data_IF_010628240827
#
_entry.id   IF_010628240827
#
_cell.length_a   1.000
_cell.length_b   1.000
_cell.length_c   1.000
_cell.angle_alpha   90.00
_cell.angle_beta   90.00
_cell.angle_gamma   90.00
#
_symmetry.space_group_name_H-M   'P 1'
#
loop_
_entity.id
_entity.type
_entity.pdbx_description
1 polymer ?
#
# COMPACT_ATOMS: atom_id res chain seq x y z
N UNK A 1 14.31 15.61 -6.53
CA UNK A 1 14.29 15.95 -5.19
C UNK A 1 14.22 14.82 -4.30
N UNK A 2 14.54 14.89 -3.09
CA UNK A 2 14.82 13.68 -1.84
C UNK A 2 13.36 13.51 -1.62
N UNK A 3 12.76 12.47 -1.39
CA UNK A 3 11.48 12.14 -0.47
C UNK A 3 11.49 11.16 0.86
N UNK A 4 11.72 11.45 1.95
CA UNK A 4 11.71 10.52 2.73
C UNK A 4 10.79 9.73 3.22
N UNK A 5 11.03 8.49 3.11
CA UNK A 5 9.30 7.56 3.29
C UNK A 5 9.90 6.90 4.94
N UNK A 6 8.99 6.26 5.29
CA UNK A 6 9.05 5.38 6.67
C UNK A 6 8.04 3.78 6.42
N UNK A 7 8.27 2.64 6.64
CA UNK A 7 7.29 1.89 6.70
C UNK A 7 7.63 0.64 7.36
N UNK A 8 6.48 0.41 8.27
CA UNK A 8 6.62 -1.46 8.56
C UNK A 8 5.20 -2.36 8.72
N UNK A 9 5.75 -3.42 9.14
CA UNK A 9 4.52 -4.44 8.83
C UNK A 9 4.81 -5.00 10.33
N UNK A 10 3.23 -5.53 10.42
CA UNK A 10 2.95 -6.10 11.77
C UNK A 10 2.38 -7.71 11.56
N UNK A 11 1.72 -8.45 12.68
CA UNK A 11 0.58 -9.39 12.64
C UNK A 11 -0.44 -9.45 11.45
N UNK A 12 -0.76 -7.86 11.68
CA UNK A 12 -2.28 -7.40 11.30
C UNK A 12 -2.14 -6.59 10.07
N UNK A 13 -0.85 -6.01 9.34
CA UNK A 13 -1.31 -5.23 8.32
C UNK A 13 0.25 -4.35 8.00
N UNK A 14 0.45 -3.91 6.94
CA UNK A 14 1.29 -2.78 6.76
C UNK A 14 0.96 -1.37 6.73
N UNK A 15 2.03 -0.55 6.95
CA UNK A 15 2.11 1.12 6.91
C UNK A 15 3.14 1.68 6.22
N UNK A 16 2.65 2.59 5.92
CA UNK A 16 3.93 3.73 5.20
C UNK A 16 3.34 4.89 5.32
N UNK A 17 4.46 6.13 5.61
CA UNK A 17 4.05 7.78 5.39
C UNK A 17 5.21 8.31 4.81
N UNK A 18 4.98 9.28 4.15
CA UNK A 18 5.90 10.49 3.53
C UNK A 18 6.05 11.11 4.86
N UNK A 19 7.27 12.34 4.23
CA UNK A 19 7.39 13.25 5.34
C UNK A 19 6.36 14.66 4.55
N UNK A 20 7.48 15.10 3.53
CA UNK A 20 7.03 15.86 2.44
C UNK A 20 6.01 16.34 1.85
N UNK A 21 5.42 14.52 1.33
CA UNK A 21 4.81 14.72 0.24
C UNK A 21 2.88 14.81 1.44
N UNK A 22 2.74 15.93 1.95
CA UNK A 22 1.16 16.20 1.98
C UNK A 22 0.72 15.37 3.11
N UNK A 23 1.93 14.83 3.62
CA UNK A 23 1.41 13.60 4.68
C UNK A 23 0.82 11.93 3.94
N UNK A 24 0.74 11.83 2.70
CA UNK A 24 0.30 10.59 2.52
C UNK A 24 0.55 9.25 3.35
N UNK A 25 -0.51 8.65 3.67
CA UNK A 25 -0.26 7.45 4.81
C UNK A 25 -0.92 6.42 3.67
N UNK A 26 0.11 5.59 3.66
CA UNK A 26 -0.44 3.53 3.27
C UNK A 26 -0.44 3.25 4.28
N UNK A 27 -1.76 2.27 3.92
CA UNK A 27 -1.93 1.41 4.79
C UNK A 27 -3.07 0.24 4.16
N UNK A 28 -2.42 -0.89 4.74
CA UNK A 28 -3.17 -2.15 4.29
C UNK A 28 -3.12 -3.10 5.02
N UNK A 29 -4.29 -4.00 5.50
CA UNK A 29 -4.54 -4.87 6.46
C UNK A 29 -4.02 -6.01 5.45
N UNK A 30 -3.69 -7.45 6.37
CA UNK A 30 -3.18 -8.56 5.71
C UNK A 30 -4.37 -9.84 5.39
N UNK A 31 -4.23 -10.57 4.61
CA UNK A 31 -5.28 -11.44 4.52
C UNK A 31 -4.55 -12.77 5.64
N UNK A 32 -5.53 -13.46 5.55
CA UNK A 32 -5.28 -15.14 6.48
C UNK A 32 -3.75 -15.55 5.81
N UNK A 33 -3.06 -15.51 4.94
CA UNK A 33 -2.25 -16.50 4.01
C UNK A 33 -0.91 -15.30 4.81
N UNK A 34 -0.89 -14.27 4.18
CA UNK A 34 -0.22 -12.84 4.02
C UNK A 34 0.43 -12.75 5.94
N UNK A 35 -1.32 -13.03 6.50
CA UNK A 35 -0.42 -12.63 8.37
C UNK A 35 0.07 -13.49 8.95
N UNK A 36 0.61 -14.59 7.80
CA UNK A 36 1.50 -16.24 8.40
C UNK A 36 2.73 -16.32 7.76
N UNK A 37 2.65 -15.44 6.39
CA UNK A 37 4.29 -14.92 6.27
C UNK A 37 5.12 -14.52 7.17
N UNK A 38 6.36 -14.42 7.18
CA UNK A 38 7.83 -14.09 7.70
C UNK A 38 7.64 -12.94 7.66
N UNK A 39 8.42 -12.06 8.99
CA UNK A 39 8.42 -11.02 9.19
C UNK A 39 8.75 -9.73 8.02
N UNK A 40 10.01 -10.70 7.70
CA UNK A 40 10.53 -10.41 6.52
C UNK A 40 10.22 -9.61 5.50
N UNK A 41 9.35 -11.05 4.75
CA UNK A 41 8.41 -11.14 3.68
C UNK A 41 7.25 -9.85 4.13
N UNK A 42 6.38 -9.78 5.28
CA UNK A 42 5.61 -8.82 5.24
C UNK A 42 6.53 -7.09 5.23
N UNK A 43 7.11 -7.04 5.53
CA UNK A 43 8.17 -5.69 5.72
C UNK A 43 8.54 -5.48 4.20
N UNK A 44 9.33 -6.38 3.43
CA UNK A 44 9.46 -6.63 2.42
C UNK A 44 8.07 -6.10 1.37
N UNK A 45 6.98 -6.62 1.76
CA UNK A 45 5.88 -6.65 1.20
C UNK A 45 5.18 -5.14 1.30
N UNK A 46 5.13 -4.89 2.80
CA UNK A 46 4.86 -3.18 2.91
C UNK A 46 5.65 -1.63 2.10
N UNK A 47 7.19 -2.33 1.51
CA UNK A 47 7.89 -1.59 1.03
C UNK A 47 7.18 -1.58 -0.46
N UNK A 48 6.77 -2.67 -1.10
CA UNK A 48 6.29 -3.28 -2.34
C UNK A 48 5.13 -2.30 -2.40
N UNK A 49 4.28 -2.88 -1.57
CA UNK A 49 2.64 -1.86 -1.97
C UNK A 49 2.76 -0.36 -1.47
N UNK A 50 3.53 -0.18 -1.11
CA UNK A 50 3.67 1.81 -0.52
C UNK A 50 4.55 2.23 -1.75
N UNK A 51 5.57 1.61 -2.08
CA UNK A 51 6.21 2.16 -3.79
C UNK A 51 5.12 2.25 -4.54
N UNK A 52 4.03 1.04 -4.64
CA UNK A 52 3.48 1.31 -6.11
C UNK A 52 2.03 2.09 -6.07
N UNK A 53 1.44 2.38 -4.49
CA UNK A 53 0.48 2.87 -4.23
C UNK A 53 1.07 4.36 -4.60
N UNK A 54 2.60 4.73 -4.49
CA UNK A 54 2.89 6.51 -4.68
C UNK A 54 3.59 6.24 -6.02
N UNK A 55 3.79 5.68 -6.60
CA UNK A 55 4.60 5.23 -8.05
C UNK A 55 4.69 6.41 -8.69
N UNK A 56 3.26 7.06 -8.96
CA UNK A 56 3.27 8.39 -9.83
C UNK A 56 3.83 9.80 -9.34
N UNK A 57 3.60 9.68 -7.99
CA UNK A 57 3.64 10.84 -6.88
C UNK A 57 5.58 10.94 -6.76
N UNK A 58 6.03 9.38 -6.68
CA UNK A 58 7.44 9.32 -6.74
C UNK A 58 8.22 9.30 -8.20
N UNK A 59 7.78 9.54 -9.18
CA UNK A 59 8.05 9.10 -10.41
C UNK A 59 9.49 10.56 -10.77
N UNK A 60 10.48 9.84 -11.41
CA UNK A 60 11.80 10.67 -11.12
C UNK A 60 12.32 11.13 -10.04
N UNK A 61 12.27 11.00 -9.06
CA UNK A 61 12.53 11.39 -7.35
C UNK A 61 13.73 10.12 -7.16
N UNK A 62 14.53 10.62 -6.14
CA UNK A 62 15.21 9.40 -4.73
C UNK A 62 14.16 9.71 -3.66
N UNK A 63 14.22 8.30 -3.24
CA UNK A 63 13.21 7.89 -2.17
C UNK A 63 14.93 7.65 -1.34
N UNK A 64 14.35 8.05 0.01
CA UNK A 64 15.10 8.10 1.54
C UNK A 64 14.25 7.08 2.10
N UNK A 65 14.21 5.55 1.73
CA UNK A 65 13.46 4.48 2.57
C UNK A 65 14.09 4.45 3.98
N UNK A 66 13.23 4.63 4.74
CA UNK A 66 13.66 3.48 6.24
C UNK A 66 12.66 2.83 6.67
N UNK A 67 13.30 2.07 7.13
CA UNK A 67 12.42 0.05 7.68
C UNK A 67 13.50 -0.17 9.04
N UNK A 68 12.51 -1.27 10.14
CA UNK A 68 13.24 -1.39 10.98
C UNK A 68 13.45 -2.80 10.85
N UNK A 69 13.78 -3.50 9.65
CA UNK A 69 14.53 -4.54 9.25
C UNK A 69 15.86 -4.47 8.58
N UNK A 70 16.52 -4.88 9.01
CA UNK A 70 18.07 -5.24 8.50
C UNK A 70 17.83 -6.16 7.12
N UNK A 71 17.19 -7.60 7.20
CA UNK A 71 17.27 -7.99 6.07
C UNK A 71 16.81 -7.78 4.86
N UNK A 72 15.59 -6.39 4.88
CA UNK A 72 14.75 -5.81 3.97
C UNK A 72 15.94 -4.73 2.97
N UNK A 73 16.81 -3.97 3.89
CA UNK A 73 17.70 -3.14 3.50
C UNK A 73 18.49 -3.95 2.61
N UNK A 74 19.22 -5.25 2.86
CA UNK A 74 19.81 -5.94 1.92
C UNK A 74 19.35 -6.40 0.99
N UNK A 75 18.03 -7.46 1.41
CA UNK A 75 17.40 -7.81 -0.20
C UNK A 75 16.87 -6.80 -1.28
N UNK A 76 16.37 -5.79 -0.50
CA UNK A 76 15.93 -4.10 -1.65
C UNK A 76 17.46 -4.10 -2.72
N UNK A 77 18.42 -4.29 -2.00
CA UNK A 77 20.04 -3.58 -2.31
C UNK A 77 20.56 -4.86 -3.24
N UNK A 78 20.73 -6.29 -2.96
CA UNK A 78 20.85 -7.36 -3.75
C UNK A 78 20.40 -8.59 -4.03
N UNK A 79 18.42 -8.14 -3.65
CA UNK A 79 17.81 -9.38 -4.16
C UNK A 79 18.22 -10.61 -2.91
N UNK A 80 17.19 -11.93 -2.87
CA UNK A 80 17.41 -13.07 -1.76
C UNK A 80 17.25 -13.86 -2.73
N UNK A 81 17.81 -15.19 -2.45
CA UNK A 81 17.89 -16.83 -2.70
C UNK A 81 16.89 -17.23 -2.30
N UNK A 82 15.60 -16.70 -1.54
CA UNK A 82 14.50 -17.42 -1.45
C UNK A 82 12.99 -16.43 -2.56
N UNK A 83 12.90 -17.81 -2.90
CA UNK A 83 11.80 -17.12 -4.20
C UNK A 83 10.65 -15.95 -3.87
N UNK A 84 10.16 -16.44 -2.73
CA UNK A 84 8.87 -15.55 -2.07
C UNK A 84 9.62 -14.04 -1.90
N UNK A 85 10.93 -13.80 -1.08
CA UNK A 85 11.32 -12.38 -0.96
C UNK A 85 11.71 -11.94 -2.46
N UNK A 86 12.12 -12.98 -3.29
CA UNK A 86 13.12 -12.62 -4.54
C UNK A 86 12.15 -11.45 -5.80
N UNK A 87 10.95 -12.66 -5.49
CA UNK A 87 9.68 -11.84 -6.85
C UNK A 87 9.30 -10.38 -6.15
N UNK A 88 9.24 -10.36 -4.91
CA UNK A 88 8.44 -9.09 -4.54
C UNK A 88 10.03 -8.19 -4.41
N UNK A 89 10.98 -8.37 -4.51
CA UNK A 89 12.34 -7.51 -4.57
C UNK A 89 12.63 -7.42 -5.93
N UNK A 90 12.32 -8.06 -6.87
CA UNK A 90 11.93 -7.89 -8.14
C UNK A 90 10.94 -7.02 -8.80
N UNK A 91 9.55 -7.06 -8.09
CA UNK A 91 8.50 -5.91 -8.20
C UNK A 91 8.94 -4.44 -7.71
N UNK A 92 9.86 -4.39 -6.48
CA UNK A 92 9.81 -3.44 -6.01
C UNK A 92 11.01 -2.78 -7.60
N UNK A 93 12.11 -3.67 -7.65
CA UNK A 93 13.15 -2.95 -8.99
C UNK A 93 12.64 -2.82 -10.32
N UNK A 94 11.80 -3.40 -10.66
CA UNK A 94 10.49 -2.94 -11.75
C UNK A 94 9.81 -1.82 -11.37
N UNK A 95 9.42 -1.50 -10.78
CA UNK A 95 8.57 0.21 -10.76
C UNK A 95 9.57 1.43 -9.96
N UNK A 96 10.61 0.87 -9.62
CA UNK A 96 11.95 2.05 -9.31
C UNK A 96 12.58 1.96 -11.14
N UNK A 97 12.34 1.17 -11.81
CA UNK A 97 13.20 1.00 -13.17
C UNK A 97 11.64 2.09 -14.63
N UNK A 98 10.52 1.39 -13.99
CA UNK A 98 9.26 2.19 -15.05
C UNK A 98 8.83 3.45 -14.78
N UNK A 99 9.25 3.99 -13.28
CA UNK A 99 9.20 5.30 -12.71
C UNK A 99 10.45 6.17 -12.72
N UNK A 100 11.96 5.27 -13.34
CA UNK A 100 12.88 6.50 -12.91
C UNK A 100 12.89 6.78 -11.64
N UNK A 101 12.78 5.71 -10.72
CA UNK A 101 12.79 5.84 -9.10
C UNK A 101 14.29 5.42 -8.53
N UNK A 102 14.83 6.46 -7.61
CA UNK A 102 16.06 5.82 -7.43
C UNK A 102 15.38 5.46 -5.71
N UNK A 103 15.85 4.47 -4.89
CA UNK A 103 15.98 4.34 -3.87
C UNK A 103 17.23 3.89 -3.04
N UNK A 104 17.18 5.19 -2.01
CA UNK A 104 18.19 4.79 -0.97
C UNK A 104 17.63 4.51 0.36
N UNK A 105 17.58 3.36 0.58
CA UNK A 105 16.87 2.19 1.60
C UNK A 105 18.06 2.04 2.68
N UNK A 106 17.58 2.54 4.16
CA UNK A 106 18.48 2.38 5.00
C UNK A 106 17.64 1.84 6.29
N UNK A 107 18.37 1.01 7.08
CA UNK A 107 17.40 0.38 8.48
C UNK A 107 17.98 1.37 9.49
N UNK A 108 16.58 1.41 10.71
CA UNK A 108 16.33 2.30 11.68
C UNK A 108 16.00 1.95 12.61
N UNK A 109 16.39 1.88 13.99
CA UNK A 109 15.76 1.40 15.60
C UNK A 109 14.31 1.28 15.20
N UNK A 110 13.66 0.18 15.89
CA UNK A 110 12.11 0.26 15.69
C UNK A 110 11.71 1.32 16.84
N UNK A 111 12.69 1.80 18.10
CA UNK A 111 11.75 2.93 18.69
C UNK A 111 12.09 4.39 18.10
N UNK A 112 12.76 4.37 16.70
CA UNK A 112 12.71 5.31 15.91
C UNK A 112 11.64 5.34 14.61
N UNK A 113 11.06 4.31 14.70
CA UNK A 113 9.60 3.91 13.53
C UNK A 113 8.76 3.94 14.12
N UNK A 114 8.06 4.41 15.19
CA UNK A 114 6.93 3.90 15.89
C UNK A 114 5.63 4.80 15.47
N UNK A 115 5.80 5.89 14.43
CA UNK A 115 4.77 5.95 13.76
C UNK A 115 4.25 5.24 12.39
N UNK A 116 4.91 4.46 11.98
CA UNK A 116 5.07 3.46 10.87
C UNK A 116 4.48 2.04 11.08
N UNK A 117 4.86 2.10 12.64
CA UNK A 117 4.38 0.51 13.59
C UNK A 117 3.16 0.45 14.07
N UNK A 118 2.96 2.25 14.47
CA UNK A 118 1.41 2.39 14.51
C UNK A 118 0.42 2.26 13.57
N UNK A 119 0.80 2.84 12.47
CA UNK A 119 -0.01 2.59 11.04
C UNK A 119 -0.32 1.17 10.67
N UNK A 120 0.88 0.30 10.83
CA UNK A 120 0.88 -1.28 10.63
C UNK A 120 0.08 -1.91 11.34
N UNK A 121 -0.14 -1.64 12.06
CA UNK A 121 -1.23 -2.24 13.55
C UNK A 121 -3.01 -1.86 13.40
N UNK A 122 -3.26 -0.55 12.60
CA UNK A 122 -4.37 -0.05 12.71
C UNK A 122 -5.28 -1.15 12.15
N UNK A 123 -6.24 -1.82 12.68
CA UNK A 123 -7.54 -2.21 12.01
C UNK A 123 -8.76 -1.56 11.85
N UNK A 124 -9.18 -1.16 10.65
CA UNK A 124 -10.57 -0.76 10.61
C UNK A 124 -11.66 -2.05 11.00
N UNK A 125 -12.07 -1.84 12.45
CA UNK A 125 -13.49 -2.56 12.69
C UNK A 125 -14.76 -2.74 11.83
N UNK A 126 -14.77 -1.27 11.56
CA UNK A 126 -16.31 -1.07 11.03
C UNK A 126 -16.12 -0.85 9.51
N UNK A 127 -15.44 -1.50 8.90
CA UNK A 127 -15.43 -1.92 7.52
C UNK A 127 -16.34 -2.72 6.82
N UNK A 128 -17.41 -2.63 6.81
CA UNK A 128 -18.78 -2.98 6.52
C UNK A 128 -19.08 -2.63 5.01
N UNK A 129 -19.21 -3.79 4.06
CA UNK A 129 -19.46 -3.76 2.79
C UNK A 129 -20.69 -4.57 2.83
N UNK A 130 -21.17 -4.63 1.57
CA UNK A 130 -22.67 -5.26 0.92
C UNK A 130 -21.94 -6.65 0.55
N UNK A 131 -22.84 -7.44 0.11
CA UNK A 131 -22.12 -8.92 -0.08
C UNK A 131 -21.82 -9.10 -1.92
N UNK A 132 -21.38 -10.03 -2.30
CA UNK A 132 -21.29 -9.97 -3.96
C UNK A 132 -22.06 -9.90 -4.77
N UNK A 133 -23.24 -10.89 -4.13
CA UNK A 133 -24.43 -11.56 -4.49
C UNK A 133 -25.79 -10.54 -4.93
N UNK A 134 -25.25 -9.39 -3.68
CA UNK A 134 -26.24 -8.16 -3.64
C UNK A 134 -25.92 -7.32 -4.66
N UNK A 135 -24.35 -6.77 -4.01
CA UNK A 135 -23.56 -6.22 -5.65
C UNK A 135 -23.99 -6.49 -6.86
N UNK A 136 -23.85 -7.70 -7.18
CA UNK A 136 -23.95 -8.24 -8.48
C UNK A 136 -25.81 -7.95 -8.81
N UNK A 137 -26.11 -8.08 -8.11
CA UNK A 137 -28.57 -7.83 -7.98
C UNK A 137 -28.38 -6.29 -8.62
N UNK A 138 -27.66 -5.22 -7.52
CA UNK A 138 -27.75 -4.29 -7.91
C UNK A 138 -26.98 -3.51 -9.41
N UNK A 139 -25.92 -4.00 -9.54
CA UNK A 139 -25.42 -4.12 -11.15
C UNK A 139 -26.36 -4.46 -12.08
N UNK A 140 -26.80 -5.39 -12.05
CA UNK A 140 -27.46 -5.74 -13.24
C UNK A 140 -28.71 -4.61 -13.58
N UNK A 141 -29.01 -4.04 -12.24
CA UNK A 141 -30.61 -3.02 -12.29
C UNK A 141 -30.27 -1.87 -12.89
N UNK A 142 -28.92 -1.06 -12.30
CA UNK A 142 -28.25 0.30 -12.16
C UNK A 142 -26.68 -0.04 -12.83
N UNK A 143 -26.46 -0.57 -12.88
CA UNK A 143 -24.73 -0.61 -13.25
C UNK A 143 -24.72 -0.31 -14.92
N UNK A 144 -23.20 -0.62 -15.30
CA UNK A 144 -22.41 -0.72 -14.66
C UNK A 144 -21.99 0.26 -13.31
N UNK A 145 -21.17 -0.21 -12.59
CA UNK A 145 -20.59 0.42 -11.57
C UNK A 145 -19.18 1.32 -11.85
N UNK A 146 -19.22 2.15 -12.18
CA UNK A 146 -17.78 2.93 -12.63
C UNK A 146 -16.45 2.62 -11.55
N UNK A 147 -16.89 2.75 -10.08
CA UNK A 147 -16.24 3.57 -8.80
C UNK A 147 -17.01 2.56 -7.45
N UNK A 148 -16.08 2.25 -6.75
CA UNK A 148 -16.31 2.16 -5.41
C UNK A 148 -16.46 2.99 -4.45
N UNK A 149 -17.04 3.82 -3.85
CA UNK A 149 -16.56 4.94 -2.42
C UNK A 149 -16.81 4.02 -1.13
N UNK A 150 -15.87 4.52 -0.65
CA UNK A 150 -15.77 3.97 0.85
C UNK A 150 -15.24 2.26 0.90
N UNK A 151 -14.71 2.00 -0.18
CA UNK A 151 -14.08 0.68 0.21
C UNK A 151 -12.66 0.48 0.24
N UNK A 152 -12.04 -0.92 0.31
CA UNK A 152 -10.62 -1.18 0.45
C UNK A 152 -10.30 -1.91 0.17
N UNK A 153 -8.80 -2.41 -0.43
CA UNK A 153 -8.30 -3.87 -1.45
C UNK A 153 -9.23 -4.87 -1.01
N UNK A 154 -10.01 -5.24 0.04
CA UNK A 154 -10.44 -6.49 0.55
C UNK A 154 -11.61 -6.30 0.11
N UNK A 155 -12.57 -5.63 0.32
CA UNK A 155 -13.73 -5.29 -0.21
C UNK A 155 -14.43 -4.60 -1.12
N UNK A 156 -13.27 -4.17 -2.11
CA UNK A 156 -13.64 -3.23 -3.68
C UNK A 156 -14.33 -4.09 -4.39
N UNK A 157 -15.61 -3.87 -4.59
CA UNK A 157 -16.72 -4.68 -5.43
C UNK A 157 -16.34 -4.47 -7.30
N UNK A 158 -15.57 -2.93 -7.18
CA UNK A 158 -15.15 -2.66 -8.79
C UNK A 158 -13.60 -2.35 -8.43
N UNK A 159 -12.99 -2.23 -9.42
CA UNK A 159 -11.25 -1.99 -9.74
C UNK A 159 -11.05 -0.70 -9.63
N UNK A 160 -11.50 -0.04 -9.75
CA UNK A 160 -11.64 1.64 -9.16
C UNK A 160 -12.58 2.47 -7.76
N UNK A 161 -11.45 2.36 -6.71
CA UNK A 161 -12.34 2.72 -5.77
C UNK A 161 -11.38 3.95 -4.97
N UNK A 162 -12.22 4.47 -3.69
CA UNK A 162 -11.57 5.44 -2.83
C UNK A 162 -11.86 4.60 -1.46
N UNK A 163 -10.74 5.00 -0.67
CA UNK A 163 -9.85 4.24 0.69
C UNK A 163 -9.68 5.13 1.66
N UNK A 164 -9.92 5.06 2.52
CA UNK A 164 -9.75 6.19 3.55
C UNK A 164 -7.89 6.15 3.79
N UNK A 165 -6.97 4.69 3.25
CA UNK A 165 -5.48 5.33 3.12
C UNK A 165 -5.62 5.12 1.46
N UNK A 166 -4.27 5.47 0.99
CA UNK A 166 -3.41 5.00 -0.05
C UNK A 166 -3.33 3.69 -0.18
N UNK A 167 -3.39 2.85 -1.32
CA UNK A 167 -3.03 1.72 -1.39
C UNK A 167 -2.96 1.20 -2.73
N UNK A 168 -2.71 0.21 -3.65
CA UNK A 168 -2.41 0.24 -5.14
C UNK A 168 -3.50 0.21 -6.20
N UNK A 169 -4.50 -0.06 -5.46
CA UNK A 169 -5.68 0.12 -6.60
C UNK A 169 -6.77 1.16 -6.04
N UNK A 170 -6.42 1.83 -5.31
CA UNK A 170 -7.21 3.21 -4.70
C UNK A 170 -6.88 4.56 -5.69
N UNK A 171 -7.86 4.69 -5.97
CA UNK A 171 -7.89 5.67 -7.53
C UNK A 171 -7.40 7.46 -6.40
N UNK A 172 -7.96 7.15 -5.09
CA UNK A 172 -8.23 8.87 -3.94
C UNK A 172 -8.39 8.38 -3.09
N UNK A 173 -7.94 8.84 -1.92
CA UNK A 173 -8.31 8.97 -0.40
C UNK A 173 -9.09 9.84 -0.15
N UNK A 174 -10.06 9.82 0.80
CA UNK A 174 -11.19 10.59 0.98
C UNK A 174 -12.38 11.01 -0.17
N UNK A 175 -13.38 10.35 -0.21
CA UNK A 175 -14.33 10.29 -0.92
C UNK A 175 -15.12 11.69 -1.48
N UNK A 176 -14.96 11.97 0.25
CA UNK A 176 -16.11 13.40 0.21
C UNK A 176 -15.22 14.75 -0.78
N UNK A 177 -14.23 14.38 -1.39
CA UNK A 177 -13.24 15.52 -1.66
C UNK A 177 -12.62 15.38 -3.44
N UNK A 178 -13.28 14.40 -3.43
CA UNK A 178 -14.15 13.82 -5.33
C UNK A 178 -15.18 14.44 -6.06
N UNK A 179 -14.34 14.72 -7.01
CA UNK A 179 -15.78 14.60 -8.30
C UNK A 179 -16.67 13.61 -8.43
N UNK A 180 -17.83 13.71 -8.10
CA UNK A 180 -19.11 12.60 -8.49
C UNK A 180 -19.71 13.03 -9.78
N UNK A 181 -19.82 13.76 -10.55
CA UNK A 181 -20.45 14.26 -12.01
C UNK A 181 -20.60 13.24 -12.90
N UNK A 182 -19.54 12.56 -12.93
CA UNK A 182 -18.93 11.61 -14.31
C UNK A 182 -19.33 10.26 -13.62
N UNK A 183 -19.69 9.67 -12.76
CA UNK A 183 -19.33 8.36 -12.13
C UNK A 183 -20.34 7.85 -11.99
N UNK A 184 -20.81 6.49 -12.06
CA UNK A 184 -21.95 5.61 -11.57
C UNK A 184 -21.49 5.05 -10.65
N UNK A 185 -21.92 5.25 -9.19
CA UNK A 185 -21.49 4.87 -8.36
C UNK A 185 -23.06 4.35 -7.44
#
# INVERSE_FOLDING_TARGET
>A
SHVVIYSDASGKGAGAYSVELDKKHFHETWDFSEAQESSTWRELKAIELALISFKNVFEGKTLKWYTANQNCVKIVKTGSMNEKLQILALSIFSVCIQKCISIDIQWIPRSQNSQADYISRMVDYEDWGVSNEFFQFMNDLWGPYTIDRFSNSQNAKVCRYNSLFWNPCAIAVDAFTQDWSNENN
#
